data_IF_494621997530
#
_entry.id   IF_494621997530
#
_cell.length_a   1.000
_cell.length_b   1.000
_cell.length_c   1.000
_cell.angle_alpha   90.00
_cell.angle_beta   90.00
_cell.angle_gamma   90.00
#
_symmetry.space_group_name_H-M   'P 1'
#
loop_
_entity.id
_entity.type
_entity.pdbx_description
1 polymer ?
#
# COMPACT_ATOMS: atom_id res chain seq x y z
N UNK A 1 28.64 15.10 -3.02
CA UNK A 1 27.06 15.06 -3.76
C UNK A 1 27.00 12.82 -3.30
N UNK A 2 26.35 13.71 -2.18
CA UNK A 2 25.98 12.45 -1.77
C UNK A 2 24.28 11.94 -2.17
N UNK A 3 24.09 10.86 -1.97
CA UNK A 3 22.52 10.30 -2.73
C UNK A 3 21.51 10.40 -1.12
N UNK A 4 20.56 11.43 -1.73
CA UNK A 4 20.02 11.96 -0.45
C UNK A 4 18.55 10.43 0.05
N UNK A 5 18.18 10.57 1.07
CA UNK A 5 17.71 9.35 1.67
C UNK A 5 16.38 9.55 2.01
N UNK A 6 15.36 9.93 0.40
CA UNK A 6 14.17 10.03 0.90
C UNK A 6 13.34 9.01 0.68
N UNK A 7 13.35 7.96 0.76
CA UNK A 7 12.54 6.86 1.56
C UNK A 7 12.19 7.11 3.23
N UNK A 8 12.53 8.02 4.08
CA UNK A 8 12.96 8.15 5.33
C UNK A 8 11.91 8.74 5.55
N UNK A 9 10.72 9.57 5.48
CA UNK A 9 9.78 10.21 5.91
C UNK A 9 8.16 9.58 5.79
N UNK A 10 7.88 8.93 4.49
CA UNK A 10 7.07 7.92 3.84
C UNK A 10 5.93 7.10 5.36
N UNK A 11 7.46 6.23 6.03
CA UNK A 11 6.44 5.31 6.77
C UNK A 11 6.24 5.96 8.25
N UNK A 12 6.51 6.95 8.75
CA UNK A 12 6.69 7.54 10.10
C UNK A 12 5.01 8.26 10.47
N UNK A 13 4.86 8.80 9.36
CA UNK A 13 3.08 8.93 9.14
C UNK A 13 1.67 7.70 9.11
N UNK A 14 2.53 6.84 8.38
CA UNK A 14 1.89 6.17 8.35
C UNK A 14 1.37 5.48 9.43
N UNK A 15 2.39 4.63 10.49
CA UNK A 15 1.95 4.95 11.64
C UNK A 15 1.41 5.83 12.37
N UNK A 16 0.75 7.37 12.54
CA UNK A 16 0.40 8.16 13.28
C UNK A 16 -0.91 7.62 12.96
N UNK A 17 -1.28 7.49 11.54
CA UNK A 17 -2.85 7.21 11.65
C UNK A 17 -2.99 5.58 12.11
N UNK A 18 -2.21 5.04 12.14
CA UNK A 18 -2.23 3.67 12.30
C UNK A 18 -3.34 3.33 13.74
N UNK A 19 -3.14 4.63 15.17
CA UNK A 19 -3.82 4.41 16.52
C UNK A 19 -4.23 5.89 16.93
N UNK A 20 -4.29 6.10 15.63
CA UNK A 20 -5.71 7.57 16.07
C UNK A 20 -7.08 7.39 16.57
N UNK A 21 -7.33 8.30 18.14
CA UNK A 21 -8.47 7.38 18.90
C UNK A 21 -9.79 7.39 17.99
N UNK A 22 -10.27 5.86 18.38
CA UNK A 22 -11.24 5.62 17.49
C UNK A 22 -12.46 5.54 19.24
N UNK A 23 -13.23 6.18 18.96
CA UNK A 23 -14.78 6.60 20.35
C UNK A 23 -15.41 5.18 19.97
N UNK A 24 -15.10 4.59 21.22
CA UNK A 24 -15.84 3.15 21.52
C UNK A 24 -17.37 3.47 21.00
N UNK A 25 -18.02 2.15 20.45
CA UNK A 25 -19.56 2.15 19.90
C UNK A 25 -20.38 2.04 21.08
N UNK A 26 -21.25 2.95 21.30
CA UNK A 26 -22.27 3.07 22.27
C UNK A 26 -23.34 2.11 21.64
N UNK A 27 -24.14 1.38 22.45
CA UNK A 27 -24.59 0.76 22.56
C UNK A 27 -26.07 0.96 21.37
N UNK A 28 -26.65 0.44 20.14
CA UNK A 28 -27.46 1.34 19.31
C UNK A 28 -28.40 0.11 18.93
N UNK A 29 -29.67 0.28 19.18
CA UNK A 29 -30.96 -0.90 18.75
C UNK A 29 -31.15 -1.47 17.51
N UNK A 30 -31.24 -2.85 17.87
CA UNK A 30 -32.10 -3.67 16.62
C UNK A 30 -33.41 -2.72 15.94
N UNK A 31 -33.27 -2.80 14.95
CA UNK A 31 -34.87 -2.42 13.91
C UNK A 31 -34.45 -3.48 13.03
N UNK A 32 -35.53 -4.14 12.50
CA UNK A 32 -35.86 -5.36 11.70
C UNK A 32 -36.40 -4.47 10.53
N UNK A 33 -35.29 -4.44 8.95
CA UNK A 33 -36.23 -4.82 7.88
C UNK A 33 -36.77 -5.54 7.10
N UNK A 34 -37.87 -5.85 7.01
CA UNK A 34 -39.05 -6.49 6.33
C UNK A 34 -38.63 -6.49 4.83
N UNK A 35 -38.26 -7.62 3.94
CA UNK A 35 -38.30 -7.94 2.42
C UNK A 35 -39.29 -7.15 1.88
N UNK A 36 -39.29 -6.79 0.73
CA UNK A 36 -40.25 -6.90 -0.17
C UNK A 36 -39.32 -6.80 -1.79
N UNK A 37 -40.03 -8.01 -2.28
CA UNK A 37 -39.00 -8.26 -3.69
C UNK A 37 -40.13 -7.30 -4.97
N UNK A 38 -39.60 -6.85 -5.64
CA UNK A 38 -40.21 -6.93 -7.12
C UNK A 38 -39.12 -7.04 -7.87
N UNK A 39 -38.45 -8.42 -9.09
CA UNK A 39 -38.51 -7.88 -10.58
C UNK A 39 -38.94 -6.78 -11.08
N UNK A 40 -38.40 -6.58 -11.95
CA UNK A 40 -38.43 -6.21 -13.85
C UNK A 40 -37.58 -6.22 -14.52
N UNK A 41 -37.70 -7.08 -15.47
CA UNK A 41 -37.20 -7.59 -16.91
C UNK A 41 -36.39 -6.32 -17.40
N UNK A 42 -35.24 -6.64 -18.08
CA UNK A 42 -34.31 -6.20 -19.37
C UNK A 42 -35.01 -5.41 -20.35
N UNK A 43 -34.06 -4.95 -20.94
CA UNK A 43 -34.43 -4.34 -22.55
C UNK A 43 -33.13 -3.97 -23.20
N UNK A 44 -32.65 -4.46 -23.95
CA UNK A 44 -31.15 -4.60 -24.94
C UNK A 44 -31.43 -3.28 -25.90
N UNK A 45 -30.53 -2.39 -26.25
CA UNK A 45 -30.04 -1.78 -27.88
C UNK A 45 -28.78 -1.64 -28.14
N UNK A 46 -28.54 -2.32 -29.37
CA UNK A 46 -27.64 -2.08 -29.92
C UNK A 46 -26.78 -0.81 -30.70
N UNK A 47 -25.79 -0.76 -30.55
CA UNK A 47 -24.69 -0.02 -31.69
C UNK A 47 -24.85 1.25 -32.13
N UNK A 48 -23.65 1.95 -32.71
CA UNK A 48 -22.93 3.10 -33.18
C UNK A 48 -22.24 3.66 -33.16
N UNK A 49 -20.81 2.91 -33.90
CA UNK A 49 -19.79 3.49 -34.24
C UNK A 49 -19.76 4.87 -34.96
N UNK A 50 -19.31 6.12 -34.86
CA UNK A 50 -18.84 6.58 -35.86
C UNK A 50 -16.95 7.08 -35.28
N UNK A 51 -16.39 7.23 -36.25
CA UNK A 51 -14.67 7.49 -35.52
C UNK A 51 -14.71 9.31 -36.23
N UNK A 52 -13.87 9.73 -35.73
CA UNK A 52 -13.29 11.41 -36.08
C UNK A 52 -12.00 10.97 -36.58
N UNK A 53 -10.99 11.38 -37.81
CA UNK A 53 -9.29 11.21 -38.01
C UNK A 53 -9.42 12.83 -37.96
N UNK A 54 -8.19 13.45 -37.07
CA UNK A 54 -7.66 14.73 -37.36
C UNK A 54 -6.49 15.30 -36.98
N UNK A 55 -5.38 14.62 -36.86
CA UNK A 55 -4.23 15.43 -37.05
C UNK A 55 -3.64 15.99 -35.47
N UNK A 56 -2.31 15.56 -35.37
CA UNK A 56 -1.95 16.48 -34.28
C UNK A 56 -0.67 15.39 -34.05
N UNK A 57 0.58 15.33 -34.80
CA UNK A 57 1.65 14.15 -34.45
C UNK A 57 2.85 15.08 -33.84
N UNK A 58 2.51 15.26 -32.76
CA UNK A 58 4.06 15.36 -31.70
C UNK A 58 4.35 14.31 -31.40
N UNK A 59 5.74 13.37 -31.61
CA UNK A 59 5.77 12.10 -31.40
C UNK A 59 6.31 11.84 -29.63
N UNK A 60 5.22 11.55 -28.53
CA UNK A 60 4.99 11.41 -27.58
C UNK A 60 6.04 10.08 -27.21
N UNK A 61 6.72 9.91 -27.87
CA UNK A 61 7.84 8.78 -27.64
C UNK A 61 8.94 9.10 -26.35
N UNK A 62 8.51 9.64 -25.64
CA UNK A 62 9.34 9.52 -24.12
C UNK A 62 9.23 8.16 -23.64
N UNK A 63 10.37 7.55 -23.82
CA UNK A 63 10.66 6.19 -23.00
C UNK A 63 10.48 6.95 -21.21
N UNK A 64 9.61 6.10 -20.72
CA UNK A 64 9.91 6.10 -19.56
C UNK A 64 11.20 5.28 -18.51
N UNK A 65 11.98 6.51 -17.75
CA UNK A 65 13.28 6.32 -17.68
C UNK A 65 12.79 5.26 -16.61
N UNK A 66 13.52 3.65 -17.00
CA UNK A 66 12.99 2.65 -16.02
C UNK A 66 13.85 2.84 -14.99
N UNK A 67 13.85 2.39 -13.85
CA UNK A 67 14.52 2.66 -12.27
C UNK A 67 15.38 1.71 -12.33
N UNK A 68 17.02 1.70 -12.00
CA UNK A 68 17.90 0.95 -11.43
C UNK A 68 17.64 -1.02 -11.37
N UNK A 69 18.13 -1.47 -12.33
CA UNK A 69 17.60 -2.85 -12.37
C UNK A 69 18.00 -3.67 -10.74
N UNK A 70 16.92 -3.31 -9.93
CA UNK A 70 16.91 -4.26 -8.82
C UNK A 70 16.43 -5.82 -9.01
N UNK A 71 17.45 -5.95 -8.08
CA UNK A 71 17.39 -7.94 -8.12
C UNK A 71 16.33 -8.37 -7.72
N UNK A 72 15.75 -8.92 -8.07
CA UNK A 72 14.20 -9.73 -7.96
C UNK A 72 14.29 -10.08 -6.66
N UNK A 73 13.56 -10.34 -5.75
CA UNK A 73 13.53 -11.36 -4.67
C UNK A 73 13.25 -13.06 -4.86
N UNK A 74 13.22 -13.64 -4.52
CA UNK A 74 12.83 -15.20 -4.62
C UNK A 74 12.22 -16.03 -2.98
N UNK A 75 11.54 -17.01 -3.37
CA UNK A 75 10.82 -17.59 -1.82
C UNK A 75 11.82 -18.16 -0.72
N UNK A 76 12.84 -18.60 -0.81
CA UNK A 76 13.32 -18.61 0.14
C UNK A 76 13.90 -17.58 1.01
N UNK A 77 14.26 -16.16 0.54
CA UNK A 77 14.42 -14.97 0.95
C UNK A 77 13.78 -14.57 1.82
N UNK A 78 12.06 -14.43 1.13
CA UNK A 78 11.21 -13.95 1.63
C UNK A 78 10.58 -15.02 2.81
N UNK A 79 10.72 -16.26 2.98
CA UNK A 79 10.13 -17.15 4.42
C UNK A 79 11.54 -16.33 5.10
N UNK A 80 12.90 -16.58 4.92
CA UNK A 80 13.77 -16.15 6.01
C UNK A 80 13.45 -14.94 6.44
N UNK A 81 13.13 -13.50 5.70
CA UNK A 81 12.69 -12.14 6.04
C UNK A 81 11.64 -12.44 7.00
N UNK A 82 10.34 -13.24 6.95
CA UNK A 82 9.59 -13.41 7.80
C UNK A 82 9.58 -13.78 9.14
N UNK A 83 10.57 -15.22 9.12
CA UNK A 83 11.57 -15.65 10.22
C UNK A 83 11.89 -14.44 11.28
N UNK A 84 13.23 -14.01 10.78
CA UNK A 84 14.08 -12.61 10.88
C UNK A 84 12.84 -11.44 11.64
N UNK A 85 11.72 -11.36 11.16
CA UNK A 85 11.10 -10.10 11.63
C UNK A 85 10.34 -11.10 13.04
N UNK A 86 9.81 -12.13 12.77
CA UNK A 86 9.32 -13.30 14.04
C UNK A 86 10.14 -12.85 15.03
N UNK A 87 11.48 -13.08 14.76
CA UNK A 87 12.40 -13.32 16.29
C UNK A 87 12.85 -11.94 16.52
N UNK A 88 13.05 -10.76 15.65
CA UNK A 88 12.67 -9.47 16.27
C UNK A 88 11.85 -9.24 17.36
N UNK A 89 10.31 -9.32 16.78
CA UNK A 89 9.32 -9.05 17.12
C UNK A 89 9.47 -10.16 18.86
N UNK A 90 9.43 -11.10 18.95
CA UNK A 90 9.62 -12.17 19.79
C UNK A 90 11.15 -11.37 21.08
N UNK A 91 11.88 -11.04 20.91
CA UNK A 91 12.50 -9.93 21.38
C UNK A 91 12.49 -8.93 22.00
N UNK A 92 11.39 -8.06 21.30
CA UNK A 92 10.78 -6.80 22.01
C UNK A 92 9.93 -7.67 23.31
N UNK A 93 9.17 -8.42 22.92
CA UNK A 93 8.42 -9.20 24.16
C UNK A 93 9.11 -10.01 25.25
N UNK A 94 10.31 -10.44 25.00
CA UNK A 94 11.10 -10.96 26.08
C UNK A 94 11.37 -9.44 26.41
N UNK A 95 12.05 -8.54 26.03
CA UNK A 95 12.07 -7.45 26.74
C UNK A 95 11.12 -6.17 27.58
N UNK A 96 10.22 -6.74 27.34
CA UNK A 96 8.86 -5.84 27.75
C UNK A 96 8.77 -6.64 29.10
N UNK A 97 8.65 -8.14 28.89
CA UNK A 97 8.31 -9.49 30.01
C UNK A 97 9.42 -9.25 31.76
N UNK A 98 10.67 -9.02 31.00
CA UNK A 98 11.99 -9.41 31.32
C UNK A 98 11.92 -7.55 32.72
N UNK A 99 11.46 -6.66 31.37
CA UNK A 99 12.01 -5.43 32.80
C UNK A 99 10.44 -4.53 33.19
N UNK A 100 8.87 -5.16 32.66
CA UNK A 100 8.11 -4.67 32.95
C UNK A 100 7.25 -5.03 33.71
N UNK A 101 7.84 -6.62 33.25
CA UNK A 101 6.76 -8.04 34.00
C UNK A 101 5.54 -8.24 33.08
N UNK A 102 5.10 -9.70 33.31
CA UNK A 102 3.73 -10.41 32.93
C UNK A 102 2.57 -9.55 32.87
N UNK A 103 2.21 -8.60 33.91
CA UNK A 103 0.90 -8.19 34.31
C UNK A 103 0.93 -6.81 33.91
N UNK A 104 2.06 -6.02 33.35
CA UNK A 104 2.03 -4.27 32.88
C UNK A 104 2.06 -4.81 31.60
N UNK A 105 2.63 -5.95 30.74
CA UNK A 105 2.51 -6.57 29.35
C UNK A 105 1.27 -6.58 29.30
N UNK A 106 0.40 -6.78 29.73
CA UNK A 106 -0.94 -6.93 29.19
C UNK A 106 -1.94 -5.60 28.74
N UNK A 107 -1.15 -4.14 29.07
CA UNK A 107 -1.37 -3.22 28.48
C UNK A 107 -0.69 -2.60 27.12
N UNK A 108 -0.10 -3.67 26.72
CA UNK A 108 0.66 -3.53 25.53
C UNK A 108 0.14 -4.32 24.43
N UNK A 109 -0.08 -3.69 23.16
CA UNK A 109 -0.47 -4.09 22.01
C UNK A 109 0.40 -4.78 21.34
N UNK A 110 1.04 -5.79 22.36
CA UNK A 110 1.82 -6.65 21.76
C UNK A 110 1.24 -7.84 21.51
N UNK A 111 1.71 -8.68 20.52
CA UNK A 111 1.12 -10.01 20.07
C UNK A 111 1.67 -11.45 21.26
N UNK A 112 1.38 -10.80 22.97
CA UNK A 112 1.71 -11.89 23.40
C UNK A 112 0.39 -13.19 23.39
N UNK A 113 1.09 -14.12 23.84
CA UNK A 113 0.08 -15.44 24.01
C UNK A 113 -1.10 -15.09 24.76
N UNK A 114 -1.35 -13.84 25.53
CA UNK A 114 -2.16 -13.80 26.62
C UNK A 114 -3.04 -12.98 26.34
N UNK A 115 -2.95 -11.86 25.14
CA UNK A 115 -4.11 -10.71 24.99
C UNK A 115 -3.72 -10.34 23.35
N UNK A 116 -4.90 -11.15 22.41
CA UNK A 116 -5.17 -11.09 21.33
C UNK A 116 -6.12 -9.99 20.89
N UNK A 117 -6.01 -8.72 22.11
CA UNK A 117 -7.09 -8.04 22.02
C UNK A 117 -7.12 -6.60 21.26
N UNK A 118 -5.50 -6.26 20.51
CA UNK A 118 -5.54 -4.81 19.80
C UNK A 118 -4.28 -5.04 18.77
N UNK A 119 -4.24 -5.84 18.23
CA UNK A 119 -3.12 -6.03 16.77
C UNK A 119 -1.88 -6.15 17.13
N UNK A 120 -0.99 -6.12 16.22
CA UNK A 120 0.32 -6.21 16.06
C UNK A 120 1.15 -4.28 16.48
N UNK A 121 -0.05 -3.58 17.04
CA UNK A 121 0.09 -2.52 16.81
C UNK A 121 1.01 -1.84 17.18
N UNK A 122 1.95 -2.42 18.38
CA UNK A 122 3.46 -1.68 18.77
C UNK A 122 4.46 -1.86 18.07
N UNK A 123 4.79 -2.80 17.70
CA UNK A 123 5.86 -3.52 16.86
C UNK A 123 5.84 -3.24 15.39
N UNK A 124 4.67 -3.14 14.73
CA UNK A 124 4.40 -2.93 13.41
C UNK A 124 4.57 -0.99 13.40
N UNK A 125 4.31 -0.24 14.23
CA UNK A 125 4.90 1.25 14.41
C UNK A 125 6.02 0.64 14.49
N UNK A 126 7.04 0.43 14.96
CA UNK A 126 8.30 0.70 15.28
C UNK A 126 9.20 -0.34 14.35
N UNK A 127 8.73 -1.01 13.42
CA UNK A 127 9.40 -1.63 12.76
C UNK A 127 9.17 -0.60 11.24
N UNK A 128 7.84 0.08 10.87
CA UNK A 128 7.96 1.23 10.11
C UNK A 128 8.89 1.86 10.08
N UNK A 129 9.23 2.78 11.29
CA UNK A 129 9.69 3.78 11.92
C UNK A 129 11.34 3.51 11.59
N UNK A 130 11.78 2.33 12.66
CA UNK A 130 12.73 1.39 12.16
C UNK A 130 13.07 1.62 10.46
N UNK A 131 12.56 1.21 9.80
CA UNK A 131 12.93 0.90 8.55
C UNK A 131 12.83 2.19 7.36
N UNK A 132 12.21 2.90 7.76
CA UNK A 132 12.63 4.60 7.55
C UNK A 132 13.85 4.98 7.47
N UNK A 133 14.36 5.08 9.20
CA UNK A 133 15.49 5.16 9.34
C UNK A 133 16.41 4.42 9.12
N UNK A 134 16.27 3.28 8.32
CA UNK A 134 17.51 2.70 7.69
C UNK A 134 18.49 3.38 7.00
N UNK A 135 19.78 3.04 6.17
CA UNK A 135 20.62 3.13 5.09
C UNK A 135 20.32 2.72 4.33
N UNK A 136 20.37 0.96 4.20
CA UNK A 136 20.71 0.33 3.35
C UNK A 136 19.16 -0.57 2.89
N UNK A 137 18.49 -0.66 1.95
CA UNK A 137 17.94 -1.36 1.45
C UNK A 137 18.39 -3.22 1.10
N UNK A 138 18.98 -3.75 1.64
CA UNK A 138 19.79 -4.59 1.19
C UNK A 138 19.08 -6.23 1.82
N UNK A 139 17.77 -6.27 2.12
CA UNK A 139 16.55 -7.03 2.91
C UNK A 139 15.32 -7.09 2.47
N UNK A 140 15.28 -5.63 1.29
CA UNK A 140 13.82 -6.14 0.30
C UNK A 140 12.77 -5.38 0.85
N UNK A 141 13.41 -3.94 1.79
CA UNK A 141 12.57 -2.95 2.02
C UNK A 141 11.55 -3.64 3.73
N UNK A 142 11.70 -4.41 4.18
CA UNK A 142 10.92 -5.30 4.96
C UNK A 142 12.02 -5.61 6.13
N UNK A 143 12.88 -5.96 6.22
CA UNK A 143 14.02 -5.70 7.36
C UNK A 143 14.84 -4.73 7.82
N UNK A 144 14.62 -3.68 9.14
CA UNK A 144 15.90 -2.21 9.43
C UNK A 144 17.41 -3.15 9.17
N UNK A 145 17.65 -1.87 8.96
CA UNK A 145 19.63 -1.87 8.98
C UNK A 145 19.62 -1.61 11.26
N UNK A 146 20.78 -1.78 11.28
CA UNK A 146 21.03 -1.89 12.39
C UNK A 146 21.09 -0.05 13.02
N UNK A 147 21.20 0.61 11.69
CA UNK A 147 21.19 2.39 11.83
C UNK A 147 19.47 2.44 12.12
N UNK A 148 18.84 2.07 11.54
CA UNK A 148 17.47 2.15 11.20
C UNK A 148 16.56 2.01 12.70
N UNK A 149 17.24 1.00 13.54
CA UNK A 149 16.93 -0.03 14.69
C UNK A 149 16.99 1.28 15.45
N UNK A 150 18.76 1.61 15.75
CA UNK A 150 19.57 2.24 16.76
C UNK A 150 18.63 4.06 16.69
N UNK A 151 18.04 4.77 15.34
CA UNK A 151 18.07 6.00 15.35
C UNK A 151 15.83 5.80 15.37
N UNK A 152 15.72 4.77 15.44
CA UNK A 152 14.15 4.68 16.21
C UNK A 152 13.81 4.09 17.57
N UNK A 153 15.06 4.20 18.57
CA UNK A 153 15.05 4.23 19.92
C UNK A 153 14.27 5.35 20.35
N UNK A 154 14.28 6.80 20.39
CA UNK A 154 13.47 7.72 20.83
C UNK A 154 12.31 7.06 20.66
N UNK A 155 11.67 6.92 19.22
CA UNK A 155 10.56 6.69 19.20
C UNK A 155 9.14 5.27 19.71
N UNK A 156 10.42 4.35 19.70
CA UNK A 156 9.82 3.37 20.52
C UNK A 156 9.25 3.68 22.30
N UNK A 157 10.60 4.03 22.81
CA UNK A 157 9.88 4.83 23.99
C UNK A 157 8.97 5.69 24.22
N UNK A 158 8.81 6.70 23.27
CA UNK A 158 7.30 7.30 23.03
C UNK A 158 6.29 6.59 23.14
N UNK A 159 6.48 5.39 22.14
CA UNK A 159 5.47 4.72 22.14
C UNK A 159 4.93 3.77 22.98
N UNK A 160 5.78 3.01 23.74
CA UNK A 160 5.92 2.62 24.74
C UNK A 160 4.78 3.16 26.04
N UNK A 161 5.62 4.47 26.61
CA UNK A 161 4.93 5.40 27.37
C UNK A 161 3.79 5.56 26.70
N UNK A 162 3.25 5.60 26.00
CA UNK A 162 1.91 6.51 25.43
C UNK A 162 1.02 5.11 25.46
N UNK A 163 1.55 4.00 25.21
CA UNK A 163 0.56 2.80 25.34
C UNK A 163 0.26 2.24 27.22
N UNK A 164 1.32 2.77 27.55
CA UNK A 164 1.11 2.77 29.39
C UNK A 164 0.89 3.83 29.80
N UNK A 165 0.12 4.44 29.24
CA UNK A 165 -0.28 5.78 30.19
C UNK A 165 -1.36 5.55 31.21
N UNK A 166 -2.15 4.85 31.23
CA UNK A 166 -3.08 4.54 31.85
C UNK A 166 -2.68 3.83 32.73
N UNK A 167 -1.24 3.25 33.16
CA UNK A 167 -0.32 2.61 34.57
C UNK A 167 0.58 3.20 34.97
N UNK A 168 1.15 3.24 36.07
CA UNK A 168 1.88 3.20 36.63
C UNK A 168 3.24 3.02 36.35
N UNK A 169 3.96 3.53 35.63
CA UNK A 169 5.19 2.76 34.72
C UNK A 169 6.72 3.73 34.82
N UNK A 170 7.93 3.46 35.67
CA UNK A 170 8.77 4.29 35.99
C UNK A 170 9.32 4.24 34.22
N UNK A 171 9.86 5.93 33.99
CA UNK A 171 10.30 6.17 32.51
C UNK A 171 11.48 5.39 32.47
N UNK A 172 12.40 5.29 33.83
CA UNK A 172 13.54 4.41 33.26
C UNK A 172 13.67 3.09 33.15
N UNK A 173 12.65 2.43 33.73
CA UNK A 173 12.40 1.16 33.29
C UNK A 173 11.90 0.96 31.85
N UNK A 174 11.09 1.97 31.41
CA UNK A 174 10.76 2.24 30.06
C UNK A 174 11.60 2.27 29.36
N UNK A 175 13.00 3.06 29.70
CA UNK A 175 14.07 3.60 28.43
C UNK A 175 14.90 2.14 28.88
N UNK A 176 15.23 1.42 29.83
CA UNK A 176 16.21 -0.02 30.18
C UNK A 176 15.07 -0.87 29.19
N UNK A 177 14.44 -1.17 28.75
CA UNK A 177 13.70 -2.24 27.69
C UNK A 177 13.88 -2.02 26.47
N UNK A 178 13.40 -1.06 26.34
CA UNK A 178 14.21 -0.59 25.38
C UNK A 178 15.72 -0.25 24.26
N UNK A 179 16.54 -0.27 25.55
CA UNK A 179 18.10 -0.66 25.40
C UNK A 179 18.27 -1.90 25.40
N UNK A 180 17.89 -2.57 26.18
CA UNK A 180 18.21 -4.51 26.06
C UNK A 180 17.37 -4.79 24.43
N UNK A 181 15.88 -4.68 24.29
CA UNK A 181 15.58 -4.48 22.78
C UNK A 181 16.88 -4.19 22.03
N UNK A 182 16.95 -2.83 21.75
CA UNK A 182 17.61 -2.38 20.68
C UNK A 182 19.06 -3.27 20.43
N UNK A 183 19.66 -3.44 21.43
CA UNK A 183 20.91 -4.00 21.69
C UNK A 183 21.02 -5.05 21.19
N UNK A 184 19.92 -6.00 21.80
CA UNK A 184 20.01 -7.60 20.88
C UNK A 184 19.27 -7.92 20.02
N UNK A 185 18.62 -6.89 19.28
CA UNK A 185 18.43 -6.28 17.73
C UNK A 185 19.77 -5.67 16.67
N UNK A 186 20.64 -5.27 17.03
CA UNK A 186 21.66 -4.60 16.51
C UNK A 186 22.35 -5.86 16.25
N UNK A 187 22.87 -6.24 17.39
CA UNK A 187 23.42 -7.85 17.80
C UNK A 187 22.86 -8.90 17.15
N UNK A 188 21.75 -9.07 16.62
CA UNK A 188 21.63 -10.33 15.93
C UNK A 188 21.37 -9.78 14.54
N UNK A 189 21.00 -8.26 13.82
CA UNK A 189 21.26 -7.77 12.73
C UNK A 189 22.72 -7.84 11.72
N UNK A 190 23.21 -7.81 12.93
CA UNK A 190 24.98 -7.76 12.40
C UNK A 190 25.70 -9.08 11.92
N UNK A 191 24.54 -10.10 12.42
CA UNK A 191 25.06 -11.85 12.13
C UNK A 191 24.08 -12.21 11.33
N UNK A 192 23.16 -11.42 10.65
CA UNK A 192 22.33 -11.94 9.57
C UNK A 192 22.97 -12.70 8.23
N UNK A 193 23.00 -13.30 7.96
CA UNK A 193 23.23 -14.27 6.81
C UNK A 193 21.98 -14.98 5.66
N UNK A 194 21.57 -13.92 5.03
CA UNK A 194 20.32 -14.03 4.22
C UNK A 194 20.75 -15.22 2.92
N UNK A 195 19.57 -16.20 3.06
CA UNK A 195 19.79 -17.18 1.76
C UNK A 195 20.53 -15.96 0.30
N UNK A 196 21.27 -16.18 -0.88
CA UNK A 196 21.35 -16.00 -1.93
C UNK A 196 20.53 -16.17 -2.97
N UNK A 197 20.58 -17.41 -2.90
CA UNK A 197 19.42 -18.23 -3.88
C UNK A 197 18.46 -19.06 -3.32
N UNK A 198 17.72 -19.82 -4.34
CA UNK A 198 17.16 -20.73 -3.71
C UNK A 198 17.68 -21.88 -4.22
N UNK A 199 17.75 -22.58 -2.95
CA UNK A 199 19.15 -23.62 -2.97
C UNK A 199 19.09 -24.50 -4.46
N UNK A 200 20.32 -24.79 -4.78
CA UNK A 200 20.79 -25.40 -6.08
C UNK A 200 20.21 -27.13 -5.70
N UNK A 201 19.66 -27.56 -6.56
CA UNK A 201 19.26 -28.75 -6.78
C UNK A 201 17.64 -29.15 -6.85
N UNK A 202 16.64 -29.28 -7.26
CA UNK A 202 15.41 -29.59 -7.58
C UNK A 202 14.49 -30.20 -6.29
N UNK A 203 14.72 -29.50 -5.33
CA UNK A 203 14.07 -29.81 -3.95
C UNK A 203 13.06 -28.93 -3.43
N UNK A 204 13.33 -28.04 -3.59
CA UNK A 204 12.65 -26.94 -2.79
C UNK A 204 11.61 -25.61 -4.16
N UNK A 205 10.97 -26.04 -5.03
CA UNK A 205 10.12 -24.99 -5.34
C UNK A 205 8.45 -25.03 -4.94
N UNK A 206 8.42 -23.64 -5.42
CA UNK A 206 6.32 -23.19 -4.82
C UNK A 206 6.37 -24.57 -5.36
N UNK A 207 5.09 -25.06 -5.27
CA UNK A 207 4.27 -25.86 -5.18
C UNK A 207 2.64 -25.78 -5.11
N UNK A 208 1.27 -25.65 -5.63
CA UNK A 208 0.22 -25.49 -5.70
C UNK A 208 -0.33 -26.88 -4.65
N UNK A 209 -0.77 -27.19 -3.70
CA UNK A 209 -1.11 -27.96 -3.19
C UNK A 209 -2.41 -28.48 -3.11
N UNK A 210 -3.36 -26.81 -3.25
CA UNK A 210 -4.94 -27.48 -3.83
C UNK A 210 -5.32 -26.43 -4.46
N UNK A 211 -6.01 -26.71 -5.53
CA UNK A 211 -7.19 -25.92 -5.93
C UNK A 211 -8.64 -26.36 -5.74
N UNK A 212 -9.50 -25.08 -5.44
CA UNK A 212 -10.92 -25.11 -5.85
C UNK A 212 -11.11 -23.85 -6.64
N UNK A 213 -12.51 -24.13 -6.77
CA UNK A 213 -13.32 -22.78 -7.27
C UNK A 213 -13.17 -21.72 -6.76
N UNK A 214 -13.13 -21.54 -5.54
CA UNK A 214 -12.63 -20.07 -4.27
C UNK A 214 -11.01 -20.08 -4.32
N UNK A 215 -10.35 -20.51 -4.15
CA UNK A 215 -9.25 -20.50 -3.73
C UNK A 215 -7.91 -21.64 -4.19
N UNK A 216 -6.77 -20.80 -4.08
CA UNK A 216 -5.27 -21.58 -4.30
C UNK A 216 -4.40 -21.78 -2.81
N UNK A 217 -3.93 -22.69 -2.99
CA UNK A 217 -3.30 -22.86 -1.81
C UNK A 217 -1.29 -23.41 -2.49
N UNK A 218 -0.87 -22.22 -2.37
CA UNK A 218 0.87 -22.22 -2.76
C UNK A 218 1.47 -22.72 -1.45
N UNK A 219 2.14 -23.54 -1.65
CA UNK A 219 3.27 -23.86 -0.67
C UNK A 219 4.98 -23.79 -1.00
N UNK A 220 5.98 -22.97 -0.30
CA UNK A 220 7.36 -23.29 0.03
C UNK A 220 7.67 -23.69 1.00
N UNK A 221 8.02 -25.13 1.17
CA UNK A 221 8.65 -26.20 2.11
C UNK A 221 7.62 -26.01 3.19
N UNK A 222 7.70 -25.27 4.11
CA UNK A 222 6.64 -25.12 5.67
C UNK A 222 5.57 -24.55 5.39
N UNK A 223 5.85 -23.38 4.86
CA UNK A 223 5.10 -21.75 4.50
C UNK A 223 4.31 -22.78 3.55
N UNK A 224 2.60 -22.36 3.74
CA UNK A 224 1.44 -22.36 3.45
C UNK A 224 0.81 -21.06 2.71
N UNK A 225 0.35 -20.31 2.17
CA UNK A 225 0.13 -19.24 1.27
C UNK A 225 -1.32 -19.81 0.57
N UNK A 226 -2.81 -18.95 0.83
CA UNK A 226 -3.18 -18.96 0.44
C UNK A 226 -3.78 -17.83 -0.41
N UNK A 227 -4.45 -17.63 -2.03
CA UNK A 227 -5.54 -16.47 -2.33
C UNK A 227 -6.26 -16.63 -2.82
N UNK A 228 -7.40 -15.99 -3.51
CA UNK A 228 -8.72 -16.41 -3.82
C UNK A 228 -8.29 -16.35 -5.12
N UNK A 229 -9.11 -17.09 -5.82
CA UNK A 229 -8.90 -17.79 -7.25
C UNK A 229 -8.91 -16.11 -8.46
N UNK A 230 -9.92 -15.36 -8.18
CA UNK A 230 -9.92 -14.64 -8.80
C UNK A 230 -9.02 -13.45 -9.03
N UNK A 231 -8.18 -13.26 -7.78
CA UNK A 231 -6.99 -12.68 -7.82
C UNK A 231 -5.73 -13.60 -8.72
N UNK A 232 -5.88 -15.07 -8.18
CA UNK A 232 -4.44 -15.50 -8.90
C UNK A 232 -4.69 -15.52 -10.22
N UNK A 233 -5.86 -15.49 -11.10
CA UNK A 233 -5.91 -15.75 -11.93
C UNK A 233 -5.58 -14.00 -12.60
N UNK A 234 -5.90 -12.96 -11.74
CA UNK A 234 -6.01 -11.56 -12.51
C UNK A 234 -4.04 -11.54 -12.71
N UNK A 235 -3.45 -12.50 -11.70
CA UNK A 235 -1.89 -12.24 -11.49
C UNK A 235 -0.99 -13.04 -12.36
N UNK A 236 -1.90 -14.23 -12.87
CA UNK A 236 -1.37 -14.94 -13.73
C UNK A 236 -1.74 -14.06 -15.35
N UNK A 237 -2.49 -13.38 -15.41
CA UNK A 237 -2.64 -12.41 -16.59
C UNK A 237 -1.30 -11.42 -16.71
N UNK A 238 -1.17 -10.65 -15.32
CA UNK A 238 -0.07 -9.65 -15.22
C UNK A 238 1.54 -10.28 -15.64
N UNK A 239 1.26 -11.22 -15.09
CA UNK A 239 3.06 -11.76 -14.90
C UNK A 239 2.87 -12.62 -16.24
N UNK A 240 2.56 -13.04 -16.94
CA UNK A 240 2.16 -13.46 -18.89
C UNK A 240 2.67 -12.08 -19.57
N UNK A 241 1.51 -11.01 -19.40
CA UNK A 241 2.30 -9.91 -20.03
C UNK A 241 3.43 -9.33 -19.47
N UNK A 242 3.78 -9.36 -18.90
CA UNK A 242 5.65 -9.17 -18.50
C UNK A 242 6.45 -9.73 -18.69
N UNK A 243 6.16 -10.96 -18.43
CA UNK A 243 7.07 -12.01 -19.19
C UNK A 243 6.44 -13.38 -19.89
N UNK A 244 5.84 -13.01 -21.49
CA UNK A 244 5.83 -13.71 -21.98
C UNK A 244 6.58 -14.94 -21.98
N UNK A 245 7.49 -15.83 -22.22
CA UNK A 245 8.39 -16.53 -22.21
C UNK A 245 8.63 -17.24 -20.79
N UNK A 246 7.94 -16.48 -19.83
CA UNK A 246 8.15 -17.22 -18.12
C UNK A 246 7.50 -18.95 -18.42
N UNK A 247 8.17 -19.91 -17.57
CA UNK A 247 7.40 -20.47 -16.66
C UNK A 247 6.77 -20.79 -15.77
N UNK A 248 5.73 -21.38 -15.56
CA UNK A 248 4.61 -21.64 -14.83
C UNK A 248 5.79 -21.98 -13.51
N UNK A 249 6.51 -22.43 -13.37
CA UNK A 249 7.55 -22.44 -12.25
C UNK A 249 8.29 -21.10 -11.54
N UNK A 250 8.58 -20.01 -12.46
CA UNK A 250 8.45 -18.84 -12.39
C UNK A 250 7.59 -18.35 -12.00
N UNK A 251 6.29 -18.43 -12.58
CA UNK A 251 4.79 -17.59 -12.03
C UNK A 251 4.28 -17.78 -10.92
N UNK A 252 5.37 -19.91 -10.20
CA UNK A 252 4.52 -20.04 -9.00
C UNK A 252 5.60 -19.13 -7.92
N UNK A 253 6.88 -18.89 -8.41
CA UNK A 253 7.82 -18.18 -7.38
C UNK A 253 7.56 -16.79 -6.99
N UNK A 254 7.59 -16.64 -8.12
CA UNK A 254 6.93 -15.17 -8.10
C UNK A 254 5.59 -14.67 -7.32
N UNK A 255 4.61 -15.53 -7.40
CA UNK A 255 3.09 -14.86 -6.74
C UNK A 255 3.41 -15.69 -5.63
N UNK A 256 4.32 -16.12 -4.87
CA UNK A 256 4.63 -16.72 -3.58
C UNK A 256 5.43 -15.72 -2.77
N UNK A 257 6.26 -15.23 -3.90
CA UNK A 257 7.41 -14.21 -2.98
C UNK A 257 6.47 -12.66 -2.98
N UNK A 258 5.99 -12.47 -4.10
CA UNK A 258 4.82 -11.21 -3.32
C UNK A 258 3.73 -11.71 -2.62
N UNK A 259 3.12 -12.58 -2.48
CA UNK A 259 2.34 -13.40 -1.78
C UNK A 259 2.83 -12.97 0.21
N UNK A 260 3.99 -13.59 0.19
CA UNK A 260 5.07 -13.45 1.31
C UNK A 260 5.20 -12.14 1.77
N UNK A 261 5.78 -11.37 1.08
CA UNK A 261 6.28 -10.30 1.15
C UNK A 261 5.05 -9.55 1.85
N UNK A 262 4.14 -9.29 0.95
CA UNK A 262 2.76 -8.74 2.01
C UNK A 262 2.00 -8.83 3.01
N UNK A 263 2.10 -10.25 3.31
CA UNK A 263 1.75 -11.14 4.81
C UNK A 263 2.63 -10.49 5.40
N UNK A 264 4.02 -10.67 5.59
CA UNK A 264 5.03 -10.04 6.06
C UNK A 264 4.63 -8.79 6.59
N UNK A 265 4.88 -8.44 5.75
CA UNK A 265 4.55 -6.51 6.05
C UNK A 265 3.65 -6.02 7.02
N UNK A 266 2.12 -6.58 6.43
CA UNK A 266 0.89 -6.72 7.45
C UNK A 266 0.09 -5.39 6.82
N UNK A 267 -0.42 -4.85 7.58
CA UNK A 267 -1.25 -3.30 7.06
C UNK A 267 -2.00 -3.12 5.77
N UNK A 268 -3.08 -4.16 4.99
CA UNK A 268 -4.02 -4.24 4.91
C UNK A 268 -5.18 -2.99 5.15
N UNK A 269 -4.99 -2.75 6.22
CA UNK A 269 -6.45 -1.99 6.70
C UNK A 269 -5.38 0.02 5.74
N UNK A 270 -4.50 -0.23 5.31
CA UNK A 270 -4.03 1.43 4.82
C UNK A 270 -4.27 2.03 3.82
N UNK A 271 -4.49 1.27 2.83
CA UNK A 271 -5.05 1.66 1.60
C UNK A 271 -5.98 1.26 1.50
N UNK A 272 -7.20 1.73 0.98
CA UNK A 272 -8.63 1.05 0.69
C UNK A 272 -8.25 1.58 -0.92
N UNK A 273 -8.75 0.19 -2.08
CA UNK A 273 -8.66 0.76 -3.08
C UNK A 273 -10.22 1.52 -3.91
N UNK A 274 -10.05 2.24 -4.99
CA UNK A 274 -11.19 2.92 -5.49
C UNK A 274 -12.06 1.45 -5.88
N UNK A 275 -13.19 1.55 -6.10
CA UNK A 275 -13.92 0.63 -6.96
C UNK A 275 -13.42 0.61 -8.28
N UNK A 276 -14.21 -0.46 -9.66
CA UNK A 276 -14.15 -0.23 -10.71
C UNK A 276 -14.58 0.81 -11.54
N UNK A 277 -15.89 1.08 -11.04
CA UNK A 277 -16.76 1.97 -11.07
C UNK A 277 -16.12 3.47 -11.34
N UNK A 278 -15.34 3.45 -9.83
CA UNK A 278 -14.10 4.89 -10.09
C UNK A 278 -13.83 5.29 -11.20
N UNK A 279 -13.02 4.00 -11.44
CA UNK A 279 -11.55 3.97 -12.55
C UNK A 279 -12.40 3.78 -13.76
N UNK A 280 -13.52 3.33 -13.91
CA UNK A 280 -14.48 3.62 -15.70
C UNK A 280 -14.42 4.96 -15.73
N UNK A 281 -14.93 5.71 -14.62
CA UNK A 281 -15.23 7.09 -14.83
C UNK A 281 -13.82 7.96 -15.31
N UNK A 282 -12.72 7.41 -14.22
CA UNK A 282 -11.53 8.32 -14.48
C UNK A 282 -10.80 7.64 -15.96
N UNK A 283 -10.97 6.79 -16.32
CA UNK A 283 -9.99 5.90 -17.57
C UNK A 283 -11.04 6.70 -18.69
N UNK A 284 -12.24 6.63 -18.69
CA UNK A 284 -13.01 7.32 -19.62
C UNK A 284 -12.89 9.12 -19.92
N UNK A 285 -12.73 9.33 -18.52
CA UNK A 285 -12.93 11.18 -18.51
C UNK A 285 -11.66 11.65 -18.54
N UNK A 286 -10.46 11.31 -17.69
CA UNK A 286 -8.78 11.95 -18.26
C UNK A 286 -8.42 11.01 -18.66
N UNK A 287 -8.51 9.64 -18.95
CA UNK A 287 -7.56 8.69 -19.76
C UNK A 287 -6.50 8.58 -18.89
N UNK A 288 -6.83 8.12 -17.65
CA UNK A 288 -5.85 7.30 -16.70
C UNK A 288 -4.99 6.53 -16.88
N UNK A 289 -3.59 6.64 -17.38
CA UNK A 289 -2.67 5.26 -17.80
C UNK A 289 -2.69 4.57 -17.03
N UNK A 290 -1.86 5.09 -15.47
CA UNK A 290 -1.76 4.24 -14.32
C UNK A 290 -1.98 4.67 -12.92
N UNK A 291 -1.85 4.14 -11.86
CA UNK A 291 -1.94 4.18 -10.67
C UNK A 291 -0.31 4.52 -9.71
N UNK A 292 -0.33 5.52 -9.17
CA UNK A 292 0.57 6.16 -8.46
C UNK A 292 1.06 5.58 -6.98
N UNK A 293 -0.31 5.02 -7.00
CA UNK A 293 -0.15 4.26 -5.43
C UNK A 293 -0.77 2.71 -5.47
N UNK A 294 -0.30 1.44 -5.43
CA UNK A 294 -0.77 0.57 -5.62
C UNK A 294 -0.22 -1.11 -5.70
N UNK A 295 -0.50 -2.17 -5.77
CA UNK A 295 0.04 -3.19 -5.77
C UNK A 295 -0.41 -4.03 -6.72
N UNK A 296 0.04 -4.97 -7.10
CA UNK A 296 -0.78 -6.51 -8.24
C UNK A 296 -1.64 -6.93 -7.17
N UNK A 297 -1.91 -6.91 -6.24
CA UNK A 297 -2.90 -7.49 -5.14
C UNK A 297 -4.12 -6.83 -5.31
N UNK A 298 -3.98 -5.40 -5.76
CA UNK A 298 -5.19 -4.41 -5.63
C UNK A 298 -5.09 -3.25 -7.07
N UNK A 299 -4.40 -3.46 -7.87
CA UNK A 299 -4.04 -2.82 -8.80
C UNK A 299 -5.90 -3.07 -9.78
N UNK A 300 -5.99 -2.19 -10.57
CA UNK A 300 -7.30 -1.80 -11.42
C UNK A 300 -6.48 -1.90 -13.01
N UNK A 301 -5.38 -0.82 -13.22
CA UNK A 301 -4.63 -0.70 -14.36
C UNK A 301 -3.56 -1.86 -13.90
N UNK A 302 -2.94 -2.27 -15.46
CA UNK A 302 -1.90 -2.99 -15.77
C UNK A 302 -0.80 -2.14 -15.76
N UNK A 303 -0.87 -0.88 -15.31
CA UNK A 303 0.42 -0.24 -15.29
C UNK A 303 0.33 0.20 -13.67
N UNK A 304 1.18 0.44 -12.76
CA UNK A 304 0.83 0.92 -11.40
C UNK A 304 2.11 1.35 -10.74
N UNK A 305 2.54 2.09 -9.85
CA UNK A 305 2.99 2.02 -8.99
C UNK A 305 3.96 1.23 -7.88
N UNK A 306 4.34 0.52 -7.05
CA UNK A 306 4.04 -0.15 -5.82
C UNK A 306 5.47 0.06 -5.14
N UNK A 307 5.40 -0.14 -3.67
CA UNK A 307 6.35 -0.12 -2.61
C UNK A 307 7.88 -1.09 -2.80
N UNK A 308 7.57 -2.11 -3.73
CA UNK A 308 8.02 -2.97 -3.82
C UNK A 308 8.55 -3.74 -5.02
N UNK A 309 9.44 -2.88 -5.45
CA UNK A 309 9.85 -3.03 -7.09
C UNK A 309 10.64 -4.72 -7.75
N UNK A 310 11.17 -5.43 -6.57
CA UNK A 310 11.93 -6.09 -6.25
C UNK A 310 10.79 -7.76 -6.01
N UNK A 311 9.84 -7.56 -5.73
CA UNK A 311 8.53 -8.37 -6.00
C UNK A 311 7.68 -8.04 -7.13
N UNK A 312 7.19 -6.83 -6.94
CA UNK A 312 5.97 -6.44 -8.16
C UNK A 312 6.38 -6.49 -9.71
N UNK A 313 7.37 -5.76 -9.82
CA UNK A 313 7.86 -6.13 -11.32
C UNK A 313 7.93 -6.56 -12.17
N UNK A 314 7.54 -8.36 -12.13
CA UNK A 314 6.98 -9.58 -12.82
C UNK A 314 5.54 -8.84 -13.03
N UNK A 315 4.99 -8.41 -12.62
CA UNK A 315 3.37 -7.93 -12.60
C UNK A 315 3.31 -6.77 -12.85
N UNK A 316 4.00 -5.89 -13.28
CA UNK A 316 3.57 -4.94 -14.14
C UNK A 316 3.91 -3.18 -13.33
N UNK A 317 4.51 -3.47 -12.27
CA UNK A 317 4.95 -2.35 -11.48
C UNK A 317 5.73 -1.52 -12.29
N UNK A 318 6.14 -0.50 -12.11
CA UNK A 318 6.87 0.90 -12.47
C UNK A 318 7.78 0.94 -11.46
N UNK A 319 7.19 0.40 -10.35
CA UNK A 319 8.64 0.74 -9.19
C UNK A 319 7.99 1.75 -8.26
N UNK A 320 8.21 2.54 -7.48
CA UNK A 320 8.22 3.55 -6.49
C UNK A 320 7.96 4.88 -7.38
N UNK A 321 6.50 5.07 -6.56
CA UNK A 321 5.56 6.46 -7.16
C UNK A 321 6.90 7.73 -7.72
N UNK A 322 7.65 7.45 -5.90
CA UNK A 322 8.69 8.65 -5.91
C UNK A 322 9.82 8.99 -6.87
N UNK A 323 10.33 7.64 -7.30
CA UNK A 323 10.84 7.86 -8.11
C UNK A 323 10.91 7.83 -9.49
N UNK A 324 9.34 8.16 -9.79
CA UNK A 324 8.57 7.48 -11.37
C UNK A 324 8.27 9.36 -11.65
N UNK A 325 9.34 9.61 -12.70
CA UNK A 325 9.13 10.99 -12.96
C UNK A 325 8.47 11.11 -14.39
N UNK A 326 7.39 10.75 -14.61
CA UNK A 326 5.97 10.88 -15.82
C UNK A 326 6.18 13.12 -15.94
N UNK A 327 6.76 13.53 -17.60
CA UNK A 327 6.32 14.71 -17.73
C UNK A 327 5.36 14.88 -18.15
N UNK A 328 4.04 13.78 -18.82
CA UNK A 328 2.76 14.06 -19.71
C UNK A 328 1.98 12.85 -19.42
N UNK A 329 0.53 12.71 -19.40
CA UNK A 329 -0.11 11.59 -19.31
C UNK A 329 -1.29 12.20 -18.29
N UNK A 330 -1.26 10.83 -17.75
CA UNK A 330 -2.89 11.26 -16.94
C UNK A 330 -2.71 10.14 -15.73
N UNK A 331 -2.64 10.47 -13.95
CA UNK A 331 -2.74 9.54 -13.14
C UNK A 331 -3.58 9.83 -12.47
N UNK A 332 -4.02 8.24 -11.54
CA UNK A 332 -4.50 8.56 -10.09
C UNK A 332 -3.58 8.18 -8.70
N UNK A 333 -3.81 9.21 -7.82
CA UNK A 333 -3.27 8.91 -7.04
C UNK A 333 -3.87 8.93 -5.48
N UNK A 334 -4.19 7.64 -4.79
CA UNK A 334 -4.87 7.24 -3.68
C UNK A 334 -3.66 6.50 -2.73
N UNK A 335 -2.96 7.71 -2.54
CA UNK A 335 -1.73 7.05 -0.97
C UNK A 335 -2.54 6.35 0.04
N UNK A 336 -1.47 5.21 0.66
CA UNK A 336 -2.07 5.08 2.43
C UNK A 336 -2.37 6.68 2.42
N UNK A 337 -3.17 6.40 3.85
CA UNK A 337 -3.78 7.99 4.43
C UNK A 337 -3.15 7.64 5.51
N UNK A 338 -1.78 8.63 5.28
CA UNK A 338 -0.79 8.59 5.42
C UNK A 338 -0.32 10.23 5.32
N UNK A 339 -0.13 11.03 6.46
CA UNK A 339 0.69 12.09 6.82
C UNK A 339 1.67 12.72 5.89
N UNK A 340 2.66 12.06 6.29
CA UNK A 340 3.50 12.36 5.60
C UNK A 340 4.10 11.56 3.93
N UNK A 341 3.63 10.81 3.51
CA UNK A 341 3.31 9.83 2.11
C UNK A 341 2.39 11.23 1.72
N UNK A 342 1.31 11.33 2.08
CA UNK A 342 0.54 12.41 1.63
C UNK A 342 0.82 13.70 1.16
N UNK A 343 1.81 14.20 2.24
CA UNK A 343 2.64 15.15 2.08
C UNK A 343 4.04 15.04 1.14
N UNK A 344 4.57 13.86 0.84
CA UNK A 344 5.73 13.76 -0.14
C UNK A 344 5.10 13.77 -1.33
N UNK A 345 3.29 13.14 -1.31
CA UNK A 345 3.20 13.15 -2.36
C UNK A 345 2.87 13.89 -3.24
N UNK A 346 2.53 14.81 -2.75
CA UNK A 346 1.90 16.12 -2.90
C UNK A 346 3.47 17.06 -3.47
N UNK A 347 4.31 17.09 -2.95
CA UNK A 347 5.56 17.44 -3.20
C UNK A 347 5.70 17.26 -4.47
N UNK A 348 6.53 15.97 -4.27
CA UNK A 348 6.49 15.12 -6.04
C UNK A 348 5.53 15.66 -6.87
N UNK A 349 4.26 15.46 -7.13
CA UNK A 349 3.51 15.98 -8.15
C UNK A 349 3.72 17.46 -8.30
N UNK A 350 3.65 18.22 -7.25
CA UNK A 350 3.94 19.49 -7.46
C UNK A 350 5.21 19.91 -7.92
N UNK A 351 5.96 19.44 -8.20
CA UNK A 351 7.54 19.22 -8.65
C UNK A 351 7.28 18.78 -10.29
N UNK A 352 6.43 17.63 -10.21
CA UNK A 352 6.21 17.62 -11.96
C UNK A 352 5.52 18.04 -12.46
N UNK A 353 4.56 18.79 -11.73
CA UNK A 353 3.78 20.08 -12.37
C UNK A 353 3.95 21.03 -13.06
N UNK A 354 5.33 21.71 -11.97
CA UNK A 354 6.37 23.11 -12.54
C UNK A 354 7.31 22.87 -13.72
N UNK A 355 7.97 21.42 -13.86
CA UNK A 355 8.26 20.81 -14.70
C UNK A 355 7.61 20.87 -16.19
N UNK A 356 6.35 20.04 -16.26
CA UNK A 356 5.64 20.21 -17.06
C UNK A 356 5.15 21.05 -17.82
N UNK A 357 4.62 22.17 -16.77
CA UNK A 357 4.25 23.50 -17.06
C UNK A 357 4.76 24.34 -17.46
N UNK A 358 6.39 24.27 -17.51
CA UNK A 358 7.47 25.14 -18.11
C UNK A 358 8.03 24.26 -19.36
N UNK A 359 7.76 22.83 -19.78
CA UNK A 359 7.77 22.31 -21.04
C UNK A 359 6.38 22.36 -21.75
N UNK A 360 5.23 23.11 -21.29
CA UNK A 360 4.09 23.12 -21.86
C UNK A 360 3.18 21.51 -22.89
N UNK A 361 3.89 20.94 -21.23
CA UNK A 361 2.81 19.54 -21.35
C UNK A 361 1.88 19.22 -20.75
N UNK A 362 1.00 18.07 -21.51
CA UNK A 362 -0.30 17.66 -20.43
C UNK A 362 0.28 16.60 -19.43
N UNK A 363 0.00 17.23 -18.15
CA UNK A 363 -0.09 16.36 -16.95
C UNK A 363 -0.90 16.58 -16.32
N UNK A 364 -1.57 15.34 -16.18
CA UNK A 364 -3.15 15.49 -14.99
C UNK A 364 -2.72 14.70 -13.67
N UNK A 365 -3.00 15.17 -12.44
CA UNK A 365 -3.01 13.94 -11.41
C UNK A 365 -4.71 13.93 -11.02
N UNK A 366 -5.65 12.74 -10.78
CA UNK A 366 -6.61 12.75 -9.88
C UNK A 366 -6.19 12.21 -9.01
N UNK A 367 -6.19 12.79 -7.46
CA UNK A 367 -5.61 12.87 -6.28
C UNK A 367 -6.48 12.55 -5.42
N UNK A 368 -6.62 11.27 -4.40
CA UNK A 368 -7.81 10.66 -3.48
C UNK A 368 -7.24 10.69 -2.57
N UNK A 369 -7.59 11.52 -1.73
CA UNK A 369 -6.81 11.63 0.03
C UNK A 369 -8.29 11.95 1.08
N UNK A 370 -7.77 11.82 2.42
CA UNK A 370 -9.40 12.10 3.43
C UNK A 370 -8.93 13.89 3.49
N UNK A 371 -10.05 14.20 3.82
CA UNK A 371 -10.29 15.54 3.87
C UNK A 371 -9.44 16.35 4.83
N UNK A 372 -8.80 15.91 5.87
CA UNK A 372 -7.87 16.35 6.80
C UNK A 372 -6.30 17.23 5.76
N UNK A 373 -6.07 16.48 4.19
CA UNK A 373 -5.24 17.13 3.52
C UNK A 373 -5.39 18.35 2.63
N UNK A 374 -6.73 18.31 2.27
CA UNK A 374 -7.16 19.52 1.74
C UNK A 374 -6.14 20.52 1.10
N UNK A 375 -6.10 21.22 2.44
CA UNK A 375 -5.07 22.73 2.07
C UNK A 375 -3.65 22.29 1.38
N UNK A 376 -2.84 21.21 1.41
CA UNK A 376 -1.76 20.51 0.62
C UNK A 376 -1.71 20.81 -0.38
N UNK A 377 -3.34 20.51 -1.14
CA UNK A 377 -3.31 20.63 -2.60
C UNK A 377 -4.04 21.34 -2.99
N UNK A 378 -5.19 22.02 -2.36
CA UNK A 378 -5.79 23.39 -2.55
C UNK A 378 -4.82 24.46 -2.65
N UNK A 379 -3.87 24.64 -2.22
CA UNK A 379 -2.74 26.28 -2.63
C UNK A 379 -2.24 26.12 -3.18
N UNK A 380 -2.27 25.39 -4.19
CA UNK A 380 -1.33 25.10 -5.46
C UNK A 380 -1.95 25.57 -6.94
N UNK A 381 -1.35 26.62 -7.45
CA UNK A 381 -2.08 26.89 -8.38
C UNK A 381 -2.61 26.19 -9.73
N UNK A 382 -1.94 24.84 -9.38
CA UNK A 382 -2.34 23.56 -10.71
C UNK A 382 -3.94 23.02 -10.25
N UNK A 383 -4.14 23.38 -9.31
CA UNK A 383 -5.12 22.65 -8.90
C UNK A 383 -6.43 23.27 -9.23
N UNK A 384 -7.15 22.40 -9.74
CA UNK A 384 -8.36 22.51 -10.88
C UNK A 384 -9.90 23.30 -9.84
N UNK A 385 -9.81 21.91 -9.72
CA UNK A 385 -11.73 21.33 -9.00
C UNK A 385 -11.12 20.37 -7.33
N UNK A 386 -12.32 20.62 -6.92
CA UNK A 386 -12.36 19.82 -5.71
C UNK A 386 -13.96 19.17 -5.37
N UNK A 387 -14.08 17.90 -5.23
CA UNK A 387 -14.66 17.20 -5.10
C UNK A 387 -15.02 16.39 -3.77
N UNK A 388 -16.13 16.95 -3.27
CA UNK A 388 -15.82 16.42 -1.56
C UNK A 388 -17.14 15.29 -1.56
N UNK A 389 -16.32 13.95 -1.32
CA UNK A 389 -17.21 13.11 -0.47
C UNK A 389 -17.73 12.98 0.65
N UNK A 390 -18.62 13.32 1.51
CA UNK A 390 -19.00 12.97 2.68
C UNK A 390 -18.59 11.48 3.48
N UNK A 391 -18.24 11.06 4.73
CA UNK A 391 -18.14 9.90 5.06
C UNK A 391 -19.36 9.16 5.25
N UNK A 392 -19.05 7.87 5.46
CA UNK A 392 -20.14 6.88 5.01
C UNK A 392 -21.02 6.97 3.32
N UNK A 393 -21.11 8.01 3.15
CA UNK A 393 -21.71 8.08 1.52
C UNK A 393 -21.31 7.49 0.22
N UNK A 394 -19.86 7.43 0.61
CA UNK A 394 -18.70 6.08 -0.20
C UNK A 394 -18.06 5.01 0.23
N UNK A 395 -17.93 3.91 -0.78
CA UNK A 395 -17.40 3.25 -0.72
C UNK A 395 -15.69 2.77 -1.29
N UNK A 396 -14.84 1.43 -0.76
CA UNK A 396 -13.87 1.15 -0.61
C UNK A 396 -13.67 -0.32 -0.87
N UNK A 397 -13.13 -0.92 -1.56
CA UNK A 397 -12.59 -1.99 -1.79
C UNK A 397 -11.67 -2.15 -0.65
N UNK A 398 -11.47 -3.43 0.51
CA UNK A 398 -10.78 -4.09 1.59
C UNK A 398 -9.54 -3.78 0.96
N UNK A 399 -8.53 -3.61 1.79
CA UNK A 399 -6.95 -4.05 1.17
C UNK A 399 -6.35 -5.30 1.12
N UNK A 400 -7.14 -6.64 2.33
CA UNK A 400 -7.18 -8.23 2.01
C UNK A 400 -7.75 -9.01 1.22
N UNK A 401 -8.45 -7.89 0.20
CA UNK A 401 -9.42 -8.36 -0.82
C UNK A 401 -9.00 -9.96 -0.96
N UNK A 402 -7.48 -10.23 -1.63
CA UNK A 402 -7.05 -11.41 -2.49
C UNK A 402 -7.42 -12.12 -0.80
N UNK A 403 -8.04 -12.49 0.44
CA UNK A 403 -8.06 -13.30 1.46
C UNK A 403 -9.20 -13.59 1.20
N UNK A 404 -9.53 -14.62 1.80
CA UNK A 404 -10.87 -15.79 1.46
C UNK A 404 -12.42 -14.92 2.64
N UNK A 405 -11.56 -14.19 3.01
CA UNK A 405 -12.94 -14.14 3.85
C UNK A 405 -13.15 -12.15 4.23
N UNK A 406 -12.12 -11.70 3.28
CA UNK A 406 -11.94 -9.98 3.45
C UNK A 406 -13.68 -9.58 2.88
N UNK A 407 -14.16 -8.38 3.72
CA UNK A 407 -15.25 -7.76 3.49
C UNK A 407 -14.80 -7.28 1.56
N UNK A 408 -15.64 -7.30 0.80
CA UNK A 408 -15.27 -6.68 -0.70
C UNK A 408 -15.74 -5.05 -0.77
N UNK A 409 -16.61 -4.34 0.28
CA UNK A 409 -16.49 -2.92 0.26
C UNK A 409 -16.58 -2.46 1.62
N UNK A 410 -16.14 -1.73 1.83
CA UNK A 410 -16.21 -1.04 3.47
C UNK A 410 -16.19 0.67 2.90
N UNK A 411 -17.34 1.01 4.17
CA UNK A 411 -18.20 2.58 3.61
C UNK A 411 -16.66 3.21 4.23
N UNK A 412 -16.49 4.37 3.94
CA UNK A 412 -15.50 5.50 4.69
C UNK A 412 -15.73 5.98 5.98
N UNK A 413 -15.05 6.17 6.64
CA UNK A 413 -14.84 6.17 8.08
C UNK A 413 -14.90 8.05 8.33
N UNK A 414 -14.33 8.36 7.29
CA UNK A 414 -13.84 10.17 6.91
C UNK A 414 -14.43 10.72 5.64
N UNK A 415 -14.55 12.22 5.48
CA UNK A 415 -14.96 12.49 4.56
C UNK A 415 -13.54 12.48 3.56
N UNK A 416 -13.29 12.20 2.23
CA UNK A 416 -13.36 11.77 1.23
C UNK A 416 -13.00 13.18 0.14
N UNK A 417 -11.84 13.44 -0.28
CA UNK A 417 -11.38 14.51 -1.66
C UNK A 417 -10.79 14.08 -2.63
N UNK A 418 -11.16 14.25 -3.38
CA UNK A 418 -11.03 14.02 -4.85
C UNK A 418 -10.61 15.36 -5.71
N UNK A 419 -9.48 15.67 -5.22
CA UNK A 419 -8.52 16.91 -6.23
C UNK A 419 -8.20 16.83 -7.72
N UNK A 420 -8.49 17.57 -8.56
CA UNK A 420 -8.48 17.20 -9.37
C UNK A 420 -6.74 18.44 -10.25
N UNK A 421 -5.81 18.23 -10.17
CA UNK A 421 -4.88 18.69 -10.42
C UNK A 421 -4.09 18.91 -11.74
N UNK A 422 -3.73 19.73 -12.87
CA UNK A 422 -3.34 20.27 -14.28
C UNK A 422 -2.84 20.78 -14.69
N UNK A 423 -1.53 20.74 -15.22
CA UNK A 423 -0.72 21.92 -16.27
C UNK A 423 -2.19 22.78 -17.26
N UNK A 424 -1.56 23.73 -17.49
CA UNK A 424 -2.49 24.55 -18.46
C UNK A 424 -3.19 23.65 -19.54
N UNK A 425 -2.15 22.94 -20.11
CA UNK A 425 -2.51 21.80 -21.45
C UNK A 425 -3.16 20.75 -20.92
N UNK A 426 -2.71 20.38 -19.86
CA UNK A 426 -4.34 19.25 -19.33
C UNK A 426 -5.35 19.70 -19.18
N UNK A 427 -5.61 20.81 -18.56
CA UNK A 427 -6.79 21.66 -18.81
C UNK A 427 -7.57 21.92 -19.65
N UNK A 428 -6.84 21.73 -20.87
CA UNK A 428 -7.51 22.00 -22.00
C UNK A 428 -7.86 20.60 -22.59
N UNK A 429 -6.62 19.44 -22.55
CA UNK A 429 -6.98 18.29 -23.02
C UNK A 429 -8.39 17.31 -21.85
N UNK A 430 -8.09 17.48 -20.69
CA UNK A 430 -9.15 16.64 -20.04
C UNK A 430 -10.03 17.53 -18.83
N UNK A 431 -10.97 18.95 -18.97
CA UNK A 431 -11.61 19.84 -19.19
C UNK A 431 -12.60 18.95 -17.76
N UNK A 432 -12.71 19.76 -16.66
CA UNK A 432 -13.41 19.00 -15.58
C UNK A 432 -14.97 19.86 -15.69
N UNK A 433 -16.00 19.17 -16.25
CA UNK A 433 -17.39 19.91 -16.03
C UNK A 433 -18.18 19.28 -14.67
N UNK A 434 -18.79 19.82 -14.57
CA UNK A 434 -20.16 19.29 -13.29
C UNK A 434 -20.82 18.35 -13.83
N UNK A 435 -20.98 17.80 -15.01
CA UNK A 435 -21.56 16.58 -15.71
C UNK A 435 -20.59 15.39 -15.14
N UNK A 436 -18.90 15.99 -15.34
CA UNK A 436 -17.94 15.03 -14.43
C UNK A 436 -17.96 14.47 -13.43
N UNK A 437 -18.04 15.57 -12.43
CA UNK A 437 -17.75 15.84 -10.89
C UNK A 437 -19.23 14.55 -10.69
N UNK A 438 -20.29 14.95 -11.25
CA UNK A 438 -21.96 14.49 -10.93
C UNK A 438 -20.76 12.70 -11.17
N UNK A 439 -19.98 12.41 -12.06
CA UNK A 439 -20.40 10.77 -12.74
C UNK A 439 -19.47 10.78 -11.62
N UNK A 440 -18.12 11.10 -11.02
CA UNK A 440 -16.94 10.85 -9.93
C UNK A 440 -17.98 10.47 -8.79
N UNK A 441 -19.04 11.51 -8.20
CA UNK A 441 -19.69 11.21 -7.00
C UNK A 441 -20.79 10.15 -6.94
N UNK A 442 -21.36 9.81 -7.94
CA UNK A 442 -22.22 8.71 -8.64
C UNK A 442 -21.43 7.54 -8.30
N UNK A 443 -20.13 7.27 -8.70
CA UNK A 443 -19.24 6.16 -8.90
C UNK A 443 -18.72 5.83 -7.92
N UNK A 444 -18.46 6.78 -6.60
CA UNK A 444 -17.58 6.60 -5.79
C UNK A 444 -18.98 5.85 -4.84
N UNK A 445 -20.75 5.99 -5.28
CA UNK A 445 -21.62 5.43 -4.33
C UNK A 445 -21.48 3.81 -4.24
N UNK A 446 -21.31 3.14 -5.51
CA UNK A 446 -21.45 1.97 -5.74
C UNK A 446 -20.56 1.42 -5.36
#
# INVERSE_FOLDING_TARGET
>A
MSPTNNNMDDLTSLMQSYYGDDPSPSRGEKRSLTTDTKETSSKKRDSGSNGWSGTGNVDEEAQFETAKTVGLSFPALEVWLRDTLRKVHFKLECACKEQLGEDKCKYLALKSSVTLRNGDALFDQWLFDALLKSESNDYGLILPDAKGVGKSKRFLVQLLTQNMSSIKVDDDIVEKTVEVFIADVVKSLLKLNPPRHDSKKHRKRVTILKESSSNVELQFKKTKLAIRREHFDKLRKLFEKSNPDATEQGFSGAIFTLMQRYDTLGGHGFQAAISPQVFDVLTSRFDIEAECFASPLNCYLSRFCSAFPDTDAPFGSLGSFFDFKPLFGSFEANPPFVSSVVERMSTHILTLMNTSEEKELSLCFVVIVPSKFRETLCSSSFHRELIVLDHRSHLYLQGAQQKDKARRKVASTCDTDVHIIQTSRAMKKWPVTEQIKLEICKAFEQ
#
